data_IF_485040771699
#
_entry.id   IF_485040771699
#
_cell.length_a   1.000
_cell.length_b   1.000
_cell.length_c   1.000
_cell.angle_alpha   90.00
_cell.angle_beta   90.00
_cell.angle_gamma   90.00
#
_symmetry.space_group_name_H-M   'P 1'
#
loop_
_entity.id
_entity.type
_entity.pdbx_description
1 polymer ?
#
# COMPACT_ATOMS: atom_id res chain seq x y z
N UNK A 1 18.70 -44.54 66.09
CA UNK A 1 17.17 -44.05 65.80
C UNK A 1 17.46 -43.33 64.60
N UNK A 2 16.94 -43.68 63.89
CA UNK A 2 16.41 -42.76 62.34
C UNK A 2 15.64 -41.81 62.74
N UNK A 3 15.28 -40.67 62.32
CA UNK A 3 14.47 -39.95 61.20
C UNK A 3 14.85 -39.59 60.40
N UNK A 4 13.05 -39.67 59.28
CA UNK A 4 12.90 -39.21 57.90
C UNK A 4 12.62 -38.10 57.66
N UNK A 5 13.26 -37.67 56.39
CA UNK A 5 12.89 -36.68 55.95
C UNK A 5 12.23 -37.04 54.23
N UNK A 6 10.67 -36.70 54.05
CA UNK A 6 9.94 -36.99 52.96
C UNK A 6 10.59 -35.44 51.70
N UNK A 7 10.89 -35.80 50.55
CA UNK A 7 10.27 -35.38 49.58
C UNK A 7 10.43 -33.79 49.08
N UNK A 8 10.12 -33.42 48.29
CA UNK A 8 9.88 -33.84 46.68
C UNK A 8 10.62 -34.01 45.78
N UNK A 9 10.53 -34.66 44.82
CA UNK A 9 11.43 -34.89 43.25
C UNK A 9 9.91 -34.54 42.34
N UNK A 10 9.73 -32.88 41.67
CA UNK A 10 8.94 -32.92 40.43
C UNK A 10 9.62 -31.30 40.19
N UNK A 11 10.33 -31.50 39.23
CA UNK A 11 10.34 -29.69 38.65
C UNK A 11 11.55 -30.67 37.46
N UNK A 12 10.90 -30.83 36.15
CA UNK A 12 11.75 -31.33 35.06
C UNK A 12 10.79 -31.37 33.53
N UNK A 13 9.46 -31.44 33.64
CA UNK A 13 8.87 -31.24 32.51
C UNK A 13 8.18 -30.21 32.42
N UNK A 14 8.61 -28.53 32.35
CA UNK A 14 8.33 -27.50 31.67
C UNK A 14 8.67 -26.42 30.69
N UNK A 15 9.81 -27.29 29.94
CA UNK A 15 10.82 -26.69 29.99
C UNK A 15 11.21 -26.62 27.72
N UNK A 16 10.57 -27.63 27.83
CA UNK A 16 10.66 -27.90 26.33
C UNK A 16 9.30 -27.41 25.16
N UNK A 17 8.17 -26.79 25.79
CA UNK A 17 7.14 -26.06 25.54
C UNK A 17 7.07 -24.46 25.25
N UNK A 18 8.35 -23.92 25.81
CA UNK A 18 8.55 -22.52 25.26
C UNK A 18 9.26 -22.16 24.30
N UNK A 19 9.65 -22.87 23.76
CA UNK A 19 10.94 -22.83 22.74
C UNK A 19 10.01 -22.83 21.18
N UNK A 20 8.85 -22.86 21.21
CA UNK A 20 7.81 -23.07 19.96
C UNK A 20 7.10 -21.47 19.87
N UNK A 21 7.09 -21.05 20.40
CA UNK A 21 6.32 -19.58 20.22
C UNK A 21 6.73 -18.02 19.99
N UNK A 22 8.29 -18.59 20.02
CA UNK A 22 9.20 -16.70 19.39
C UNK A 22 9.72 -16.90 17.78
N UNK A 23 9.30 -17.93 17.40
CA UNK A 23 9.16 -18.30 15.73
C UNK A 23 8.41 -17.46 14.98
N UNK A 24 7.24 -17.61 15.55
CA UNK A 24 6.21 -17.28 14.64
C UNK A 24 7.22 -16.09 13.78
N UNK A 25 6.95 -14.62 13.94
CA UNK A 25 6.97 -13.58 13.58
C UNK A 25 7.65 -13.70 12.35
N UNK A 26 8.63 -14.18 11.99
CA UNK A 26 9.87 -14.26 10.78
C UNK A 26 9.31 -15.25 10.16
N UNK A 27 8.34 -15.68 10.06
CA UNK A 27 7.87 -16.86 8.97
C UNK A 27 6.46 -16.41 8.59
N UNK A 28 5.87 -15.73 9.18
CA UNK A 28 4.68 -15.11 8.88
C UNK A 28 4.57 -14.04 7.60
N UNK A 29 5.94 -12.48 8.24
CA UNK A 29 6.60 -11.96 7.68
C UNK A 29 6.91 -12.52 6.33
N UNK A 30 8.17 -13.09 6.52
CA UNK A 30 8.27 -13.75 4.61
C UNK A 30 7.19 -14.58 3.94
N UNK A 31 6.05 -15.30 4.51
CA UNK A 31 4.68 -15.72 3.60
C UNK A 31 4.24 -14.13 3.32
N UNK A 32 4.01 -13.22 3.82
CA UNK A 32 3.16 -11.87 3.20
C UNK A 32 4.48 -11.21 2.58
N UNK A 33 5.38 -11.11 2.44
CA UNK A 33 5.95 -10.84 1.75
C UNK A 33 6.30 -11.01 0.13
N UNK A 34 6.30 -12.86 0.47
CA UNK A 34 5.80 -13.50 -0.95
C UNK A 34 4.39 -13.37 -1.57
N UNK A 35 3.31 -13.27 -0.52
CA UNK A 35 1.73 -12.59 -1.27
C UNK A 35 2.17 -11.65 -2.28
N UNK A 36 2.15 -9.95 -1.61
CA UNK A 36 2.87 -8.88 -2.13
C UNK A 36 3.97 -8.55 -2.14
N UNK A 37 4.63 -9.32 -3.10
CA UNK A 37 6.12 -8.92 -3.43
C UNK A 37 6.34 -7.10 -3.88
N UNK A 38 5.17 -6.79 -4.40
CA UNK A 38 5.15 -4.96 -4.85
C UNK A 38 5.75 -4.42 -3.53
N UNK A 39 5.01 -4.70 -1.88
CA UNK A 39 4.95 -3.86 -0.59
C UNK A 39 6.57 -4.70 -0.08
N UNK A 40 6.87 -5.45 -0.81
CA UNK A 40 8.06 -6.04 0.27
C UNK A 40 9.59 -5.02 -0.15
N UNK A 41 9.32 -4.15 -0.87
CA UNK A 41 10.76 -2.84 -1.48
C UNK A 41 9.95 -2.05 -0.79
N UNK A 42 10.94 -0.77 -0.05
CA UNK A 42 11.06 0.46 0.08
C UNK A 42 11.57 1.46 -0.85
N UNK A 43 11.87 0.79 -2.01
CA UNK A 43 12.39 1.60 -3.11
C UNK A 43 11.32 2.25 -3.69
N UNK A 44 11.57 3.82 -4.43
CA UNK A 44 9.98 4.56 -4.93
C UNK A 44 10.15 3.45 -6.29
N UNK A 45 9.02 3.02 -6.15
CA UNK A 45 8.50 2.46 -7.25
C UNK A 45 7.66 3.26 -8.39
N UNK A 46 8.97 3.56 -9.87
CA UNK A 46 8.18 4.12 -11.27
C UNK A 46 6.83 3.94 -11.51
N UNK A 47 5.77 4.69 -11.47
CA UNK A 47 4.89 4.53 -12.28
C UNK A 47 4.33 5.49 -13.39
N UNK A 48 3.20 5.02 -14.51
CA UNK A 48 2.63 5.81 -14.68
C UNK A 48 0.98 5.62 -14.60
N UNK A 49 0.35 6.41 -14.46
CA UNK A 49 -1.06 6.41 -14.16
C UNK A 49 -1.83 7.34 -15.20
N UNK A 50 -2.22 6.65 -16.10
CA UNK A 50 -3.46 7.24 -16.96
C UNK A 50 -5.32 7.52 -17.00
N UNK A 51 -5.27 8.29 -16.53
CA UNK A 51 -7.33 8.19 -16.47
C UNK A 51 -7.52 9.97 -16.62
N UNK A 52 -8.72 10.06 -16.85
CA UNK A 52 -9.33 10.63 -16.92
C UNK A 52 -9.35 11.60 -15.75
N UNK A 53 -8.22 12.58 -15.33
CA UNK A 53 -7.92 13.20 -13.93
C UNK A 53 -8.93 14.68 -13.78
N UNK A 54 -9.27 15.24 -14.94
CA UNK A 54 -10.11 16.32 -14.93
C UNK A 54 -11.47 16.08 -14.54
N UNK A 55 -12.16 14.63 -14.52
CA UNK A 55 -13.10 14.47 -14.18
C UNK A 55 -13.00 13.64 -12.74
N UNK A 56 -11.63 13.47 -12.14
CA UNK A 56 -12.11 13.22 -10.77
C UNK A 56 -11.81 14.54 -10.27
N UNK A 57 -11.07 15.36 -10.46
CA UNK A 57 -10.66 16.53 -9.93
C UNK A 57 -12.44 17.22 -9.78
N UNK A 58 -12.69 17.53 -10.86
CA UNK A 58 -14.02 18.33 -10.94
C UNK A 58 -15.52 17.36 -10.41
N UNK A 59 -15.47 16.39 -10.70
CA UNK A 59 -16.46 15.36 -9.42
C UNK A 59 -16.12 15.70 -7.66
N UNK A 60 -15.43 16.12 -7.74
CA UNK A 60 -15.33 16.45 -6.14
C UNK A 60 -16.33 16.69 -4.78
N UNK A 61 -17.14 17.58 -5.60
CA UNK A 61 -18.90 18.36 -4.58
C UNK A 61 -19.55 17.32 -5.16
N UNK A 62 -19.41 16.11 -5.96
CA UNK A 62 -20.45 15.21 -6.24
C UNK A 62 -20.90 13.99 -4.78
N UNK A 63 -22.04 14.24 -4.03
CA UNK A 63 -21.96 13.60 -2.35
C UNK A 63 -22.17 12.35 -2.67
N UNK A 64 -22.85 11.62 -3.79
CA UNK A 64 -22.66 10.17 -4.21
C UNK A 64 -21.54 9.44 -4.40
N UNK A 65 -21.48 8.28 -4.39
CA UNK A 65 -20.15 7.31 -4.57
C UNK A 65 -19.54 7.71 -5.78
N UNK A 66 -18.10 7.98 -5.96
CA UNK A 66 -17.57 8.42 -6.93
C UNK A 66 -17.61 7.10 -8.43
N UNK A 67 -18.31 7.47 -9.09
CA UNK A 67 -17.63 6.51 -10.08
C UNK A 67 -16.69 5.70 -10.72
N UNK A 68 -16.51 4.75 -10.64
CA UNK A 68 -14.72 3.92 -11.47
C UNK A 68 -15.03 4.80 -12.66
N UNK A 69 -13.87 4.82 -13.04
CA UNK A 69 -12.66 5.66 -14.31
C UNK A 69 -12.42 4.58 -15.24
N UNK A 70 -11.97 4.37 -16.41
CA UNK A 70 -11.34 3.35 -17.20
C UNK A 70 -9.72 4.14 -16.81
N UNK A 71 -8.89 3.59 -16.64
CA UNK A 71 -7.14 4.08 -16.86
C UNK A 71 -6.00 3.15 -17.22
N UNK A 72 -5.09 3.62 -17.46
CA UNK A 72 -4.20 2.49 -17.73
C UNK A 72 -3.21 2.57 -16.73
N UNK A 73 -2.44 1.65 -16.06
CA UNK A 73 -1.47 1.51 -14.95
C UNK A 73 0.31 1.40 -16.11
N UNK A 74 0.86 1.81 -15.96
CA UNK A 74 1.87 1.59 -16.19
C UNK A 74 2.87 1.58 -15.08
N UNK A 75 4.11 0.11 -15.07
CA UNK A 75 4.88 0.12 -14.29
C UNK A 75 5.72 -1.03 -15.08
N UNK A 76 7.69 -1.18 -14.12
CA UNK A 76 8.61 -2.24 -14.51
C UNK A 76 8.36 -4.04 -13.98
N UNK A 77 8.01 -4.29 -14.83
CA UNK A 77 7.49 -5.72 -14.38
C UNK A 77 9.08 -6.46 -13.86
N UNK A 78 8.82 -8.02 -14.37
CA UNK A 78 10.25 -8.63 -14.01
C UNK A 78 11.25 -8.50 -14.82
N UNK A 79 12.52 -8.10 -15.20
CA UNK A 79 13.16 -7.78 -16.10
C UNK A 79 13.32 -6.78 -16.63
N UNK A 80 13.08 -5.52 -15.80
CA UNK A 80 12.85 -4.48 -16.19
C UNK A 80 12.20 -4.15 -17.61
N UNK A 81 10.78 -4.67 -18.62
CA UNK A 81 10.41 -4.67 -19.33
C UNK A 81 9.11 -3.93 -18.99
N UNK A 82 8.59 -2.87 -19.39
CA UNK A 82 7.40 -1.95 -18.92
C UNK A 82 6.00 -2.93 -18.86
N UNK A 83 5.35 -2.98 -18.65
CA UNK A 83 4.47 -3.87 -18.04
C UNK A 83 3.23 -2.47 -18.29
N UNK A 84 1.87 -2.90 -19.09
CA UNK A 84 0.90 -2.01 -19.84
C UNK A 84 -0.49 -2.81 -19.10
N UNK A 85 -1.17 -2.00 -18.02
CA UNK A 85 -2.20 -2.96 -17.19
C UNK A 85 -3.43 -1.94 -17.27
N UNK A 86 -4.80 -2.37 -17.81
CA UNK A 86 -5.98 -1.57 -17.87
C UNK A 86 -6.16 -1.95 -16.14
N UNK A 87 -6.80 -0.43 -15.79
CA UNK A 87 -7.08 -0.48 -14.42
C UNK A 87 -8.52 0.01 -14.46
N UNK A 88 -9.36 0.48 -12.77
CA UNK A 88 -10.24 1.56 -12.66
C UNK A 88 -9.33 2.08 -11.64
N UNK A 89 -10.25 3.67 -11.90
CA UNK A 89 -9.70 4.74 -11.35
C UNK A 89 -10.87 5.37 -10.49
N UNK A 90 -11.02 5.14 -9.13
CA UNK A 90 -12.04 6.13 -8.50
C UNK A 90 -11.48 7.05 -7.07
N UNK A 91 -12.33 7.78 -7.07
CA UNK A 91 -11.78 8.69 -5.81
C UNK A 91 -12.25 7.63 -4.51
N UNK A 92 -11.20 7.99 -3.73
CA UNK A 92 -11.34 7.30 -1.66
C UNK A 92 -11.05 8.10 -0.67
N UNK A 93 -11.35 7.97 0.59
CA UNK A 93 -11.10 8.74 1.72
C UNK A 93 -12.69 9.27 1.97
N UNK A 94 -12.18 9.42 3.02
CA UNK A 94 -13.34 10.69 3.73
C UNK A 94 -13.49 12.47 3.32
N UNK A 95 -12.70 12.83 4.53
CA UNK A 95 -12.61 14.38 4.37
C UNK A 95 -11.52 14.50 3.03
N UNK A 96 -10.32 14.39 2.60
CA UNK A 96 -9.63 14.22 1.54
C UNK A 96 -10.25 13.94 0.35
N UNK A 97 -11.44 13.69 -0.13
CA UNK A 97 -12.06 13.00 -0.86
C UNK A 97 -13.34 14.37 -1.93
N UNK A 98 -13.23 15.36 -0.65
CA UNK A 98 -13.96 16.60 -1.51
C UNK A 98 -13.33 17.97 -1.25
N UNK A 99 -12.35 17.54 -0.29
CA UNK A 99 -11.38 18.85 0.13
C UNK A 99 -9.97 18.80 -0.85
N UNK A 100 -9.75 18.12 -1.07
CA UNK A 100 -8.49 17.85 -2.25
C UNK A 100 -9.04 18.33 -3.86
N UNK A 101 -8.26 18.59 -3.91
CA UNK A 101 -8.25 19.32 -5.90
C UNK A 101 -7.77 17.72 -6.62
N UNK A 102 -6.89 16.85 -5.96
CA UNK A 102 -6.54 15.51 -6.45
C UNK A 102 -6.34 14.99 -5.55
N UNK A 103 -7.54 14.23 -4.82
CA UNK A 103 -8.02 13.17 -3.78
C UNK A 103 -7.10 11.88 -3.63
N UNK A 104 -6.97 11.20 -2.84
CA UNK A 104 -6.80 9.96 -2.65
C UNK A 104 -7.21 8.90 -4.05
N UNK A 105 -6.57 7.82 -4.24
CA UNK A 105 -7.38 6.96 -5.36
C UNK A 105 -7.17 5.84 -4.73
N UNK A 106 -8.47 5.01 -5.20
CA UNK A 106 -8.13 3.61 -5.44
C UNK A 106 -8.15 3.28 -7.33
N UNK A 107 -7.03 2.62 -7.04
CA UNK A 107 -7.38 2.00 -8.28
C UNK A 107 -6.89 0.40 -8.60
N UNK A 108 -8.29 -0.19 -8.80
CA UNK A 108 -8.55 -1.11 -9.03
C UNK A 108 -8.00 -2.22 -9.73
N UNK A 109 -7.29 -3.46 -9.82
CA UNK A 109 -6.86 -4.48 -10.74
C UNK A 109 -8.07 -5.28 -11.25
N UNK A 110 -8.71 -5.37 -12.26
CA UNK A 110 -9.72 -6.09 -12.92
C UNK A 110 -8.99 -7.73 -12.62
N UNK A 111 -10.13 -8.61 -12.09
CA UNK A 111 -9.74 -9.95 -12.14
C UNK A 111 -9.63 -10.52 -13.74
N UNK A 112 -8.94 -11.54 -13.72
CA UNK A 112 -8.39 -12.35 -14.69
C UNK A 112 -7.60 -11.62 -15.51
N UNK A 113 -6.86 -9.98 -15.63
CA UNK A 113 -5.87 -9.63 -15.67
C UNK A 113 -4.97 -10.42 -14.84
N UNK A 114 -4.17 -11.07 -15.37
CA UNK A 114 -3.55 -12.20 -15.07
C UNK A 114 -2.26 -10.69 -14.28
N UNK A 115 -2.76 -10.55 -12.53
CA UNK A 115 -1.61 -10.37 -11.45
C UNK A 115 -0.36 -10.28 -11.88
N UNK A 116 0.46 -9.29 -12.50
CA UNK A 116 1.86 -9.64 -12.53
C UNK A 116 2.68 -10.04 -11.67
N UNK A 117 3.50 -10.52 -11.60
CA UNK A 117 4.30 -11.10 -10.49
C UNK A 117 4.79 -10.38 -9.52
N UNK A 118 4.78 -8.53 -10.19
CA UNK A 118 5.19 -7.44 -9.17
C UNK A 118 4.04 -7.58 -8.22
N UNK A 119 2.72 -7.71 -8.45
CA UNK A 119 1.78 -6.80 -7.50
C UNK A 119 0.89 -8.05 -6.60
N UNK A 120 1.38 -9.69 -7.11
CA UNK A 120 0.78 -10.56 -6.39
C UNK A 120 -0.63 -10.60 -6.08
N UNK A 121 -1.38 -10.52 -4.70
CA UNK A 121 -2.86 -10.79 -5.03
C UNK A 121 -3.77 -9.21 -4.68
N UNK A 122 -2.64 -8.56 -4.97
CA UNK A 122 -3.74 -7.31 -4.59
C UNK A 122 -4.39 -7.03 -5.48
N UNK A 123 -6.22 -6.59 -5.51
CA UNK A 123 -6.82 -6.57 -6.24
C UNK A 123 -7.11 -5.25 -6.54
N UNK A 124 -6.36 -4.41 -5.53
CA UNK A 124 -6.34 -2.85 -5.61
C UNK A 124 -5.42 -2.21 -4.76
N UNK A 125 -5.05 -0.72 -5.46
CA UNK A 125 -4.07 -0.32 -5.28
C UNK A 125 -4.29 0.92 -4.33
N UNK A 126 -4.18 1.77 -2.47
CA UNK A 126 -4.72 2.66 -2.21
C UNK A 126 -3.38 3.68 -2.65
N UNK A 127 -3.38 4.51 -3.29
CA UNK A 127 -2.79 5.88 -3.77
C UNK A 127 -3.20 6.83 -2.67
N UNK A 128 -2.18 7.54 -2.27
CA UNK A 128 -2.10 8.57 -1.68
C UNK A 128 -1.19 9.67 -2.35
N UNK A 129 -1.45 10.80 -2.53
CA UNK A 129 -0.59 12.13 -3.19
C UNK A 129 -0.18 13.02 -2.75
N UNK A 130 -0.46 14.27 -3.40
CA UNK A 130 -0.41 15.11 -3.28
C UNK A 130 -2.09 15.97 -3.23
N UNK A 131 -3.03 16.64 -2.41
CA UNK A 131 -3.40 16.70 -2.07
C UNK A 131 -4.04 18.49 -3.47
N UNK A 132 -2.92 19.64 -3.72
CA UNK A 132 -3.16 20.31 -4.29
C UNK A 132 -2.47 20.67 -5.62
N UNK A 133 -2.95 20.02 -6.59
CA UNK A 133 -2.54 20.79 -8.18
C UNK A 133 -1.73 21.55 -8.62
N UNK A 134 -2.74 22.86 -8.00
CA UNK A 134 -2.03 24.00 -8.51
C UNK A 134 -1.07 24.56 -7.67
N UNK A 135 -0.54 24.06 -6.17
CA UNK A 135 0.67 24.09 -5.03
C UNK A 135 1.95 23.52 -5.26
N UNK A 136 2.98 23.93 -5.81
CA UNK A 136 3.91 23.74 -4.95
C UNK A 136 4.56 22.41 -3.94
N UNK A 137 5.28 21.60 -4.12
CA UNK A 137 5.60 21.10 -2.93
C UNK A 137 4.69 20.25 -2.06
N UNK A 138 3.04 20.32 -2.54
CA UNK A 138 2.19 19.33 -1.41
C UNK A 138 2.40 18.30 -1.71
N UNK A 139 3.25 17.03 -2.91
CA UNK A 139 3.97 15.55 -2.52
C UNK A 139 4.65 15.49 -1.54
N UNK A 140 5.33 16.61 -0.67
CA UNK A 140 6.16 16.35 0.27
C UNK A 140 5.36 16.07 1.25
N UNK A 141 3.79 16.04 1.74
CA UNK A 141 2.95 16.15 3.11
C UNK A 141 2.83 14.68 2.46
N UNK A 142 2.74 13.70 1.50
CA UNK A 142 2.12 12.29 1.29
C UNK A 142 3.46 11.81 1.28
N UNK A 143 4.68 12.11 1.63
CA UNK A 143 5.97 11.29 1.68
C UNK A 143 5.94 11.92 3.66
N UNK A 144 5.32 12.85 4.20
CA UNK A 144 5.31 12.78 5.96
C UNK A 144 4.11 11.74 6.26
N UNK A 145 3.55 11.63 5.86
CA UNK A 145 2.47 10.54 5.89
C UNK A 145 3.09 8.99 5.23
N UNK A 146 3.53 8.82 4.48
CA UNK A 146 4.52 7.66 4.70
C UNK A 146 5.09 7.72 5.35
N UNK A 147 5.89 8.16 5.81
CA UNK A 147 6.95 8.19 7.23
C UNK A 147 6.30 8.20 8.35
N UNK A 148 5.02 8.08 8.84
CA UNK A 148 4.11 7.64 9.82
C UNK A 148 3.74 5.77 9.06
N UNK A 149 3.38 5.79 8.22
CA UNK A 149 3.06 3.99 8.02
C UNK A 149 4.55 3.35 8.38
N UNK A 150 5.82 3.85 8.02
CA UNK A 150 6.66 3.37 8.12
C UNK A 150 6.96 3.15 9.73
N UNK A 151 7.11 4.24 10.26
CA UNK A 151 7.38 4.51 11.62
C UNK A 151 6.09 3.32 12.22
N UNK A 152 4.84 3.13 12.08
CA UNK A 152 4.10 2.37 12.60
C UNK A 152 3.97 1.08 12.25
N UNK A 153 4.35 0.40 11.11
CA UNK A 153 5.15 -0.84 11.07
C UNK A 153 5.82 -1.66 11.85
N UNK A 154 7.00 -0.63 12.81
CA UNK A 154 8.26 -1.31 13.48
C UNK A 154 7.49 -1.49 14.87
N UNK A 155 5.95 -0.89 15.36
CA UNK A 155 5.72 -1.24 16.68
C UNK A 155 4.35 -1.80 16.62
N UNK A 156 3.77 -1.12 15.73
CA UNK A 156 2.45 -2.16 15.37
C UNK A 156 2.22 -3.50 15.03
N UNK A 157 1.58 -4.44 15.68
CA UNK A 157 1.52 -5.59 15.48
C UNK A 157 0.07 -5.90 14.01
N UNK A 158 -0.49 -4.77 13.84
CA UNK A 158 -0.89 -4.67 12.69
C UNK A 158 -0.91 -3.70 12.35
N UNK A 159 0.16 -3.59 10.77
CA UNK A 159 0.23 -2.37 9.88
C UNK A 159 0.27 -2.73 8.62
N UNK A 160 -0.21 -1.79 7.97
CA UNK A 160 -0.67 -1.60 6.67
C UNK A 160 0.94 -1.48 6.04
N UNK A 161 1.60 -2.29 5.16
CA UNK A 161 2.35 -1.46 4.26
C UNK A 161 2.39 -0.45 3.58
N UNK A 162 3.27 -0.09 3.51
CA UNK A 162 3.58 0.86 2.49
C UNK A 162 4.42 1.15 1.28
N UNK A 163 4.51 1.81 0.03
CA UNK A 163 5.87 1.69 -0.48
C UNK A 163 6.05 3.23 -1.52
N UNK A 164 6.98 4.07 -1.50
CA UNK A 164 6.78 5.32 -1.84
C UNK A 164 7.28 5.20 -3.11
N UNK A 165 6.39 5.56 -4.41
CA UNK A 165 6.34 6.01 -5.42
C UNK A 165 6.54 7.30 -6.27
N UNK A 166 6.94 7.15 -7.37
CA UNK A 166 7.23 8.58 -8.08
C UNK A 166 6.41 8.25 -9.52
N UNK A 167 5.03 8.81 -9.50
CA UNK A 167 4.00 8.70 -10.09
C UNK A 167 3.80 9.74 -11.45
N UNK A 168 3.97 9.10 -12.36
CA UNK A 168 4.03 10.09 -14.18
C UNK A 168 2.66 9.96 -13.83
N UNK A 169 1.70 11.42 -14.07
CA UNK A 169 -0.15 11.41 -14.08
C UNK A 169 -0.23 11.68 -15.43
N UNK A 170 -1.17 11.34 -16.18
CA UNK A 170 -1.72 11.37 -17.42
C UNK A 170 -2.97 11.74 -18.02
N UNK A 171 -3.13 12.93 -17.85
CA UNK A 171 -4.84 13.19 -17.83
C UNK A 171 -5.20 13.22 -19.25
N UNK A 172 -6.27 12.64 -19.30
CA UNK A 172 -7.42 12.06 -20.70
C UNK A 172 -7.89 13.54 -20.85
N UNK A 173 -7.99 13.98 -19.95
CA UNK A 173 -9.78 15.02 -20.02
C UNK A 173 -9.38 16.22 -19.64
N UNK A 174 -8.20 16.78 -19.55
CA UNK A 174 -7.98 18.31 -19.74
C UNK A 174 -6.45 18.98 -19.44
N UNK A 175 -5.83 17.99 -18.91
CA UNK A 175 -4.46 18.69 -18.07
C UNK A 175 -4.02 19.15 -16.96
N UNK A 176 -5.43 18.81 -16.03
CA UNK A 176 -5.47 19.96 -14.95
C UNK A 176 -4.86 18.66 -13.60
N UNK A 177 -4.20 17.45 -13.91
CA UNK A 177 -3.57 17.04 -12.82
C UNK A 177 -2.07 16.34 -13.45
N UNK A 178 -1.63 16.06 -14.53
CA UNK A 178 -0.59 15.74 -14.89
C UNK A 178 0.92 16.22 -14.69
N UNK A 179 2.10 15.40 -15.09
CA UNK A 179 2.95 15.10 -14.47
C UNK A 179 3.31 14.21 -13.33
N UNK A 180 5.01 14.16 -13.17
CA UNK A 180 5.36 13.35 -12.26
C UNK A 180 5.93 14.48 -10.47
N UNK A 181 4.96 13.32 -9.62
CA UNK A 181 4.97 13.86 -8.39
C UNK A 181 5.19 12.66 -7.39
N UNK A 182 5.88 12.96 -6.25
CA UNK A 182 5.90 11.90 -4.98
C UNK A 182 4.34 11.82 -4.46
N UNK A 183 4.31 10.23 -4.67
CA UNK A 183 3.40 9.80 -3.78
C UNK A 183 3.34 8.66 -2.93
N UNK A 184 2.67 7.88 -2.29
CA UNK A 184 2.58 6.38 -1.94
C UNK A 184 1.61 5.38 -2.21
N UNK A 185 1.74 4.30 -2.55
CA UNK A 185 0.95 3.13 -1.99
C UNK A 185 0.83 2.62 -1.03
N UNK A 186 -0.49 1.89 -0.32
CA UNK A 186 -0.80 1.31 0.62
C UNK A 186 -1.13 0.30 0.10
N UNK A 187 -1.16 -1.69 0.57
CA UNK A 187 -2.01 -2.49 0.70
C UNK A 187 -3.82 -2.26 1.13
#
# INVERSE_FOLDING_TARGET
MRPCVRGPATVLLTAVLAALLSGGSAAAAALRAEQDPFFSSEEPAPLTLETDLTAIETGRLARDDPPLRPGILRYLGPGEDTVTRTVEVMRRGNSRRYLCDFPPLLIRIPEGSATGVVFGDQEALYHVGHCQNRRPGFDAYALKEYLAYRLWSRVGEFALRARPARITYVDTGGDVGAGTRWAFLVE
#
